data_IF_847416760701
#
_entry.id   IF_847416760701
#
_cell.length_a   1.000
_cell.length_b   1.000
_cell.length_c   1.000
_cell.angle_alpha   90.00
_cell.angle_beta   90.00
_cell.angle_gamma   90.00
#
_symmetry.space_group_name_H-M   'P 1'
#
loop_
_entity.id
_entity.type
_entity.pdbx_description
1 polymer ?
#
# COMPACT_ATOMS: atom_id res chain seq x y z
N UNK A 1 -8.20 4.72 -13.41
CA UNK A 1 -8.87 5.32 -12.80
C UNK A 1 -9.93 5.58 -13.60
N UNK A 2 -10.93 5.15 -13.29
CA UNK A 2 -12.40 4.59 -14.39
C UNK A 2 -12.77 6.45 -14.63
N UNK A 3 -12.63 7.31 -13.24
CA UNK A 3 -13.09 8.78 -13.37
C UNK A 3 -11.68 9.37 -12.83
N UNK A 4 -11.11 9.87 -13.82
CA UNK A 4 -9.86 10.77 -12.92
C UNK A 4 -9.95 11.92 -12.08
N UNK A 5 -11.10 13.01 -12.21
CA UNK A 5 -11.89 13.72 -11.72
C UNK A 5 -12.07 13.33 -9.90
N UNK A 6 -13.34 12.56 -10.55
CA UNK A 6 -13.84 12.10 -9.03
C UNK A 6 -12.67 11.43 -8.08
N UNK A 7 -11.98 10.66 -8.74
CA UNK A 7 -11.10 9.83 -7.91
C UNK A 7 -10.56 10.67 -6.95
N UNK A 8 -9.96 11.62 -7.76
CA UNK A 8 -9.62 13.09 -7.30
C UNK A 8 -9.67 13.91 -6.39
N UNK A 9 -11.33 14.22 -6.83
CA UNK A 9 -11.81 14.70 -5.61
C UNK A 9 -12.23 14.21 -4.17
N UNK A 10 -12.33 12.51 -4.17
CA UNK A 10 -11.89 11.98 -3.09
C UNK A 10 -10.66 11.75 -2.45
N UNK A 11 -9.49 11.86 -3.05
CA UNK A 11 -8.21 11.40 -2.30
C UNK A 11 -8.32 12.82 -1.61
N UNK A 12 -8.72 14.20 -2.46
CA UNK A 12 -8.28 15.40 -1.24
C UNK A 12 -9.54 15.23 -0.06
N UNK A 13 -10.34 14.55 -0.27
CA UNK A 13 -11.13 14.72 1.29
C UNK A 13 -10.60 13.42 2.16
N UNK A 14 -9.82 12.67 1.73
CA UNK A 14 -9.46 11.71 2.50
C UNK A 14 -8.36 12.38 3.23
N UNK A 15 -7.37 13.03 2.29
CA UNK A 15 -5.56 13.73 2.56
C UNK A 15 -6.24 14.08 3.81
N UNK A 16 -7.11 15.30 4.06
CA UNK A 16 -7.90 16.18 5.13
C UNK A 16 -8.52 15.82 6.03
N UNK A 17 -9.22 14.39 6.00
CA UNK A 17 -9.84 13.77 7.39
C UNK A 17 -9.03 13.56 8.48
N UNK A 18 -9.29 13.73 9.58
CA UNK A 18 -8.59 12.76 10.80
C UNK A 18 -8.85 11.67 10.33
N UNK A 19 -7.98 10.50 11.39
CA UNK A 19 -8.26 9.19 10.96
C UNK A 19 -7.86 8.90 12.74
N UNK A 20 -8.16 9.88 13.63
CA UNK A 20 -7.72 9.58 15.32
C UNK A 20 -8.97 8.88 16.00
N UNK A 21 -9.84 8.66 15.28
CA UNK A 21 -11.10 7.52 15.45
C UNK A 21 -11.30 6.31 15.62
N UNK A 22 -10.09 5.61 14.45
CA UNK A 22 -10.28 4.77 13.88
C UNK A 22 -10.06 3.14 14.48
N UNK A 23 -9.77 3.25 15.99
CA UNK A 23 -9.42 2.26 17.02
C UNK A 23 -10.61 1.75 17.86
N UNK A 24 -10.85 0.74 17.70
CA UNK A 24 -12.25 0.31 18.66
C UNK A 24 -11.99 0.48 20.14
N UNK A 25 -11.23 0.60 20.91
CA UNK A 25 -10.33 1.10 21.97
C UNK A 25 -9.58 2.31 22.33
N UNK A 26 -10.30 3.59 22.30
CA UNK A 26 -9.05 4.89 21.85
C UNK A 26 -8.40 4.56 23.09
N UNK A 27 -7.33 4.69 23.11
CA UNK A 27 -5.79 5.06 24.09
C UNK A 27 -5.84 6.19 24.90
N UNK A 28 -5.91 7.23 24.04
CA UNK A 28 -6.02 8.69 23.80
C UNK A 28 -6.73 9.66 23.09
N UNK A 29 -7.97 9.67 24.02
CA UNK A 29 -9.47 10.94 23.30
C UNK A 29 -8.70 12.03 23.15
N UNK A 30 -8.56 12.55 22.22
CA UNK A 30 -8.16 13.53 21.30
C UNK A 30 -6.76 13.65 20.80
N UNK A 31 -6.22 12.66 20.51
CA UNK A 31 -4.99 12.66 20.00
C UNK A 31 -4.68 12.52 18.39
N UNK A 32 -5.28 13.75 17.42
CA UNK A 32 -5.49 13.99 16.40
C UNK A 32 -4.02 12.58 15.79
N UNK A 33 -4.71 12.01 14.44
CA UNK A 33 -4.12 11.49 13.59
C UNK A 33 -2.71 12.23 13.03
N UNK A 34 -1.59 11.40 12.88
CA UNK A 34 -0.74 12.17 11.53
C UNK A 34 -1.21 12.22 10.44
N UNK A 35 -1.08 13.37 9.80
CA UNK A 35 -1.46 13.50 8.47
C UNK A 35 -1.14 12.42 7.18
N UNK A 36 -1.58 12.22 6.37
CA UNK A 36 -1.40 11.14 5.50
C UNK A 36 0.85 11.64 4.36
N UNK A 37 0.09 12.88 4.48
CA UNK A 37 1.22 13.19 3.75
C UNK A 37 2.64 13.56 4.44
N UNK A 38 2.72 13.46 5.89
CA UNK A 38 3.37 13.94 7.10
C UNK A 38 4.79 13.31 6.38
N UNK A 39 6.12 13.82 6.47
CA UNK A 39 7.34 12.72 6.15
C UNK A 39 7.35 12.13 7.21
N UNK A 40 6.80 12.00 8.56
CA UNK A 40 7.44 11.62 9.59
C UNK A 40 6.35 9.73 9.56
N UNK A 41 5.02 10.21 8.73
CA UNK A 41 4.48 9.36 8.65
C UNK A 41 5.11 7.96 7.76
N UNK A 42 5.69 6.90 7.45
CA UNK A 42 5.98 5.62 6.76
C UNK A 42 4.46 5.64 5.58
N UNK A 43 5.26 5.48 4.20
CA UNK A 43 3.98 4.37 3.13
C UNK A 43 3.66 3.47 3.93
N UNK A 44 4.29 2.14 4.75
CA UNK A 44 3.83 0.94 5.58
C UNK A 44 2.49 1.99 6.68
N UNK A 45 2.67 2.74 7.03
CA UNK A 45 2.12 3.40 8.01
C UNK A 45 0.45 3.45 7.24
N UNK A 46 0.32 4.20 6.47
CA UNK A 46 -0.25 4.97 5.32
C UNK A 46 -1.10 3.40 5.02
N UNK A 47 -0.21 2.36 4.18
CA UNK A 47 -1.40 1.23 3.84
C UNK A 47 -1.96 0.67 4.61
N UNK A 48 -1.60 0.91 6.17
CA UNK A 48 -2.36 -0.04 7.22
C UNK A 48 -3.09 0.69 7.48
N UNK A 49 -3.47 2.07 7.74
CA UNK A 49 -4.28 2.99 7.61
C UNK A 49 -5.31 2.70 6.84
N UNK A 50 -5.29 2.24 5.65
CA UNK A 50 -6.40 2.07 4.64
C UNK A 50 -6.63 0.14 4.75
N UNK A 51 -6.23 -0.44 5.20
CA UNK A 51 -6.05 -2.22 5.39
C UNK A 51 -6.98 -2.44 6.46
N UNK A 52 -8.05 -3.08 6.43
CA UNK A 52 -8.85 -3.79 7.49
C UNK A 52 -8.17 -4.26 8.63
N UNK A 53 -8.75 -3.99 9.73
CA UNK A 53 -7.92 -4.64 10.97
C UNK A 53 -8.83 -4.95 11.91
N UNK A 54 -8.30 -5.83 12.73
CA UNK A 54 -9.43 -6.24 14.36
C UNK A 54 -9.23 -5.41 15.32
N UNK A 55 -8.12 -4.39 15.09
CA UNK A 55 -8.18 -3.34 16.19
C UNK A 55 -8.84 -1.97 15.47
N UNK A 56 -9.36 -1.99 14.42
CA UNK A 56 -10.37 -0.95 14.08
C UNK A 56 -11.56 -1.03 14.48
N UNK A 57 -12.46 -0.15 14.62
CA UNK A 57 -13.61 0.03 14.63
C UNK A 57 -14.11 -0.43 13.41
N UNK A 58 -15.62 -1.17 13.84
CA UNK A 58 -16.95 -1.99 12.49
C UNK A 58 -16.82 -0.67 11.93
N UNK A 59 -17.32 0.51 12.64
CA UNK A 59 -17.40 1.47 11.13
C UNK A 59 -16.09 2.21 10.35
N UNK A 60 -15.35 2.27 10.95
CA UNK A 60 -13.80 2.46 9.84
C UNK A 60 -13.65 1.39 9.24
N UNK A 61 -14.26 -0.01 9.60
CA UNK A 61 -13.65 -1.08 8.67
C UNK A 61 -14.09 -1.39 7.27
N UNK A 62 -15.80 -1.13 7.84
CA UNK A 62 -16.60 -0.88 6.89
C UNK A 62 -16.50 1.11 5.68
N UNK A 63 -15.75 1.72 6.16
CA UNK A 63 -15.92 2.95 5.95
C UNK A 63 -13.73 2.51 5.01
N UNK A 64 -13.48 1.90 5.19
CA UNK A 64 -12.15 1.40 4.73
C UNK A 64 -12.89 0.88 3.02
N UNK A 65 -13.57 -0.20 3.61
CA UNK A 65 -13.82 -1.17 2.41
C UNK A 65 -15.22 -0.47 1.55
N UNK A 66 -15.36 0.61 1.53
CA UNK A 66 -16.36 1.59 0.98
C UNK A 66 -15.22 2.85 0.13
N UNK A 67 -14.26 2.70 0.06
CA UNK A 67 -13.15 3.46 -0.91
C UNK A 67 -13.23 2.61 -2.05
N UNK A 68 -12.95 3.22 -3.36
CA UNK A 68 -12.50 2.35 -4.50
C UNK A 68 -10.92 2.10 -4.19
N UNK A 69 -10.65 1.01 -4.87
CA UNK A 69 -9.67 0.66 -5.27
C UNK A 69 -7.86 1.08 -5.84
N UNK A 70 -8.98 1.75 -7.09
CA UNK A 70 -7.58 3.09 -7.76
C UNK A 70 -7.09 3.89 -6.90
N UNK A 71 -8.31 4.38 -5.80
CA UNK A 71 -7.86 5.95 -4.65
C UNK A 71 -7.18 5.05 -3.58
N UNK A 72 -7.52 4.20 -3.60
CA UNK A 72 -6.52 3.39 -2.10
C UNK A 72 -4.72 3.38 -3.11
N UNK A 73 -4.73 2.80 -4.07
CA UNK A 73 -3.67 2.48 -5.07
C UNK A 73 -3.26 4.15 -5.40
N UNK A 74 -3.95 5.07 -5.47
CA UNK A 74 -3.74 6.33 -6.09
C UNK A 74 -3.24 7.01 -4.57
N UNK A 75 -3.81 7.05 -3.50
CA UNK A 75 -2.90 7.77 -2.46
C UNK A 75 -1.44 6.78 -2.19
N UNK A 76 -1.51 5.48 -1.96
CA UNK A 76 -0.28 4.60 -2.01
C UNK A 76 1.31 5.55 -3.12
N UNK A 77 0.37 5.51 -4.10
CA UNK A 77 1.05 6.16 -5.02
C UNK A 77 1.95 7.84 -4.82
N UNK A 78 0.84 8.61 -4.14
CA UNK A 78 0.97 9.86 -4.22
C UNK A 78 1.96 10.08 -2.95
N UNK A 79 1.75 9.45 -2.08
CA UNK A 79 2.61 9.07 -0.83
C UNK A 79 3.95 8.87 -1.07
N UNK A 80 4.15 7.77 -2.21
CA UNK A 80 5.49 7.19 -2.36
C UNK A 80 6.28 7.99 -3.15
N UNK A 81 5.50 9.50 -3.95
CA UNK A 81 6.25 10.47 -5.03
C UNK A 81 6.21 11.48 -4.24
N UNK A 82 5.50 11.52 -3.00
CA UNK A 82 5.48 13.31 -2.42
C UNK A 82 6.80 13.68 -2.00
N UNK A 83 6.89 15.31 -1.93
CA UNK A 83 7.97 15.73 -1.63
C UNK A 83 7.33 16.95 -0.62
N UNK A 84 8.17 17.13 0.24
CA UNK A 84 6.99 18.57 0.93
C UNK A 84 7.09 19.60 0.73
N UNK A 85 8.20 20.29 -0.55
CA UNK A 85 7.80 21.44 -1.22
C UNK A 85 7.00 21.26 -2.02
N UNK A 86 5.83 20.70 -2.39
CA UNK A 86 5.04 20.22 -3.05
C UNK A 86 3.81 21.06 -2.42
N UNK A 87 3.98 21.23 -1.13
CA UNK A 87 2.75 21.94 -0.40
C UNK A 87 1.22 20.95 -0.58
N UNK A 88 0.36 22.06 -0.82
CA UNK A 88 -1.03 21.38 -1.03
C UNK A 88 -1.60 21.28 -2.81
N UNK A 89 -0.06 22.14 -3.56
CA UNK A 89 -0.03 21.60 -4.89
C UNK A 89 0.51 19.92 -5.40
N UNK A 90 0.15 19.19 -4.98
CA UNK A 90 0.85 18.19 -4.96
C UNK A 90 -0.10 17.20 -6.61
N UNK A 91 -1.53 17.64 -6.56
CA UNK A 91 -2.30 17.59 -7.39
C UNK A 91 -1.88 17.98 -9.04
N UNK A 92 -1.53 19.29 -9.50
CA UNK A 92 -0.77 19.60 -10.36
C UNK A 92 0.80 18.16 -11.26
N UNK A 93 1.31 17.50 -10.35
CA UNK A 93 1.97 16.64 -10.67
C UNK A 93 1.47 15.41 -11.16
N UNK A 94 0.46 15.25 -11.05
CA UNK A 94 -0.29 14.44 -11.67
C UNK A 94 -1.31 14.38 -13.00
N UNK A 95 -1.37 13.46 -13.76
CA UNK A 95 -2.62 13.60 -14.76
C UNK A 95 -2.92 12.39 -15.54
N UNK A 96 -3.68 12.43 -16.33
CA UNK A 96 -3.95 11.04 -17.40
C UNK A 96 -3.68 11.90 -18.62
N UNK A 97 -3.85 11.68 -19.86
CA UNK A 97 -3.20 11.90 -21.30
C UNK A 97 -5.14 11.96 -22.09
N UNK A 98 -5.18 12.72 -22.00
CA UNK A 98 -6.56 12.57 -23.64
C UNK A 98 -6.08 11.85 -24.52
N UNK A 99 -7.04 10.90 -24.91
CA UNK A 99 -6.89 9.95 -26.09
C UNK A 99 -8.53 10.17 -26.49
N UNK A 100 -8.35 10.78 -27.91
CA UNK A 100 -9.52 10.44 -28.38
C UNK A 100 -10.66 11.16 -28.01
N UNK A 101 -10.04 12.34 -27.34
CA UNK A 101 -10.77 13.40 -26.38
C UNK A 101 -11.59 12.56 -25.28
N UNK A 102 -11.32 11.68 -24.78
CA UNK A 102 -11.59 10.73 -23.35
C UNK A 102 -10.38 10.73 -22.70
N UNK A 103 -10.51 10.94 -21.07
CA UNK A 103 -9.19 10.65 -19.99
C UNK A 103 -8.78 8.89 -20.78
N UNK A 104 -7.44 9.13 -20.72
CA UNK A 104 -6.89 7.77 -20.67
C UNK A 104 -6.66 7.24 -19.48
N UNK A 105 -6.02 6.03 -19.25
CA UNK A 105 -6.00 5.08 -17.87
C UNK A 105 -4.75 5.24 -17.02
N UNK A 106 -3.77 5.57 -18.00
CA UNK A 106 -2.46 5.55 -17.48
C UNK A 106 -1.86 7.11 -16.81
N UNK A 107 -1.59 6.47 -15.37
CA UNK A 107 -1.17 7.92 -14.28
C UNK A 107 -0.02 8.33 -14.92
N UNK A 108 0.62 9.18 -15.19
CA UNK A 108 1.60 9.95 -15.27
C UNK A 108 1.90 10.69 -14.57
N UNK A 109 3.42 10.62 -14.34
CA UNK A 109 3.68 11.79 -12.73
C UNK A 109 5.44 12.39 -14.09
N UNK A 110 5.45 13.93 -13.82
CA UNK A 110 6.20 14.29 -15.04
C UNK A 110 6.45 14.14 -16.18
N UNK A 111 5.09 13.58 -16.81
CA UNK A 111 5.13 13.21 -18.06
C UNK A 111 5.65 11.63 -18.20
N UNK A 112 6.16 11.34 -17.58
CA UNK A 112 6.35 9.66 -17.34
C UNK A 112 5.37 8.79 -16.86
N UNK A 113 5.21 7.65 -17.71
CA UNK A 113 3.95 6.91 -16.73
C UNK A 113 4.36 6.45 -14.88
N UNK A 114 3.55 6.33 -14.24
CA UNK A 114 4.26 5.86 -12.94
C UNK A 114 3.67 4.27 -13.27
N UNK A 115 5.01 3.68 -12.74
CA UNK A 115 5.79 2.47 -13.01
C UNK A 115 5.00 1.24 -11.91
N UNK A 116 4.52 0.43 -11.93
CA UNK A 116 4.17 -0.48 -10.41
C UNK A 116 4.55 -1.36 -10.93
N UNK A 117 4.95 -2.19 -9.88
CA UNK A 117 5.87 -3.51 -10.03
C UNK A 117 4.54 -4.83 -10.09
N UNK A 118 4.18 -5.35 -10.60
CA UNK A 118 3.37 -6.60 -10.72
C UNK A 118 3.90 -8.05 -10.80
N UNK A 119 3.29 -8.89 -10.29
CA UNK A 119 3.68 -10.13 -10.35
C UNK A 119 2.39 -11.23 -10.97
N UNK A 120 2.84 -12.03 -11.69
CA UNK A 120 2.24 -12.80 -12.55
C UNK A 120 1.35 -14.28 -10.72
N UNK A 121 0.27 -14.86 -11.61
CA UNK A 121 -0.48 -15.52 -10.81
C UNK A 121 -1.23 -16.28 -11.58
N UNK A 122 -0.72 -17.34 -12.55
CA UNK A 122 -1.35 -18.41 -12.95
C UNK A 122 -1.84 -17.31 -14.67
N UNK A 123 -2.60 -17.93 -14.94
CA UNK A 123 -3.39 -17.46 -16.55
C UNK A 123 -5.03 -18.05 -16.01
N UNK A 124 -5.71 -16.93 -16.99
CA UNK A 124 -7.33 -17.30 -17.11
C UNK A 124 -7.22 -18.58 -17.95
N UNK A 125 -8.47 -19.14 -17.90
CA UNK A 125 -9.22 -20.19 -18.56
C UNK A 125 -9.11 -19.60 -20.19
N UNK A 126 -8.78 -18.66 -20.42
CA UNK A 126 -8.75 -18.40 -22.36
C UNK A 126 -6.97 -18.15 -22.41
N UNK A 127 -5.82 -18.29 -21.56
CA UNK A 127 -4.52 -18.32 -21.10
C UNK A 127 -4.19 -17.12 -21.16
N UNK A 128 -4.83 -16.30 -21.02
CA UNK A 128 -4.28 -14.59 -20.82
C UNK A 128 -3.48 -14.74 -19.06
N UNK A 129 -2.59 -13.38 -19.24
CA UNK A 129 -1.86 -13.59 -17.79
C UNK A 129 -2.94 -12.78 -16.79
N UNK A 130 -2.90 -13.08 -15.52
CA UNK A 130 -3.93 -12.72 -14.60
C UNK A 130 -2.50 -11.94 -13.54
N UNK A 131 -2.44 -10.99 -13.85
CA UNK A 131 -1.27 -9.75 -13.31
C UNK A 131 -2.27 -9.07 -11.80
N UNK A 132 -1.04 -9.14 -10.96
CA UNK A 132 -1.49 -8.41 -9.46
C UNK A 132 -0.58 -7.40 -9.31
N UNK A 133 -1.14 -6.16 -9.10
CA UNK A 133 0.34 -4.92 -8.73
C UNK A 133 0.70 -5.55 -6.68
N UNK A 134 1.99 -5.21 -6.62
CA UNK A 134 2.34 -5.56 -5.42
C UNK A 134 2.18 -4.28 -4.97
N UNK A 135 2.37 -4.32 -3.42
CA UNK A 135 2.07 -3.18 -2.63
C UNK A 135 3.27 -2.24 -2.78
N UNK A 136 3.48 -1.29 -2.88
CA UNK A 136 4.08 -0.13 -3.22
C UNK A 136 5.47 -0.17 -1.87
N UNK A 137 5.09 -1.06 -1.07
CA UNK A 137 6.65 -0.66 -0.04
C UNK A 137 7.15 -2.34 -0.10
N UNK A 138 6.75 -3.44 -1.12
CA UNK A 138 7.41 -4.57 -1.11
C UNK A 138 8.56 -4.84 -1.54
N UNK A 139 9.78 -5.47 -1.22
CA UNK A 139 10.78 -5.77 -1.61
C UNK A 139 11.18 -7.14 -1.76
N UNK A 140 11.27 -8.23 -2.31
CA UNK A 140 11.79 -9.63 -2.40
C UNK A 140 12.42 -9.87 -1.15
N UNK A 141 12.58 -10.85 -0.16
CA UNK A 141 13.27 -11.21 0.60
C UNK A 141 14.27 -11.44 0.36
N UNK A 142 15.42 -11.24 0.61
CA UNK A 142 16.71 -12.00 0.30
C UNK A 142 17.21 -13.23 0.71
N UNK A 143 17.26 -14.53 -0.09
CA UNK A 143 16.95 -15.36 -0.35
C UNK A 143 18.27 -16.27 0.01
N UNK A 144 19.02 -16.91 0.85
CA UNK A 144 20.20 -17.35 1.22
C UNK A 144 19.69 -19.35 1.11
N UNK A 145 19.96 -20.07 -0.04
CA UNK A 145 20.20 -21.26 -0.18
C UNK A 145 20.63 -22.10 0.88
N UNK A 146 19.80 -23.29 1.62
CA UNK A 146 20.33 -23.74 2.29
C UNK A 146 19.64 -25.30 2.09
N UNK A 147 19.23 -25.65 0.75
CA UNK A 147 18.92 -26.92 0.64
C UNK A 147 18.80 -26.56 -1.23
N UNK A 148 18.68 -27.86 -1.87
CA UNK A 148 18.15 -28.15 -3.53
C UNK A 148 17.55 -29.09 -3.67
N UNK A 149 19.21 -30.03 -3.98
CA UNK A 149 18.84 -31.61 -4.53
C UNK A 149 18.84 -32.64 -4.23
N UNK A 150 20.28 -32.84 -3.11
CA UNK A 150 20.10 -33.63 -1.70
C UNK A 150 20.94 -32.93 -0.72
N UNK A 151 19.67 -33.01 0.46
CA UNK A 151 19.82 -32.69 1.77
C UNK A 151 19.98 -34.14 2.58
N UNK A 152 20.65 -33.63 3.67
CA UNK A 152 20.47 -34.05 4.72
C UNK A 152 20.16 -33.64 6.28
N UNK A 153 19.43 -34.08 6.99
CA UNK A 153 19.44 -33.23 8.76
C UNK A 153 19.13 -34.16 9.20
N UNK A 154 19.37 -32.95 10.64
CA UNK A 154 18.87 -34.04 12.24
C UNK A 154 17.70 -33.46 13.29
N UNK A 155 17.29 -33.80 13.98
CA UNK A 155 16.42 -33.59 14.70
C UNK A 155 16.68 -33.61 16.26
N UNK A 156 17.08 -32.77 16.69
CA UNK A 156 17.98 -32.25 18.12
C UNK A 156 16.69 -32.38 19.07
N UNK A 157 16.16 -32.56 20.39
CA UNK A 157 15.66 -31.88 21.78
C UNK A 157 15.63 -30.69 21.69
N UNK A 158 14.64 -29.47 21.66
CA UNK A 158 14.56 -28.53 22.29
C UNK A 158 15.77 -28.00 23.41
N UNK A 159 15.33 -28.83 24.69
CA UNK A 159 16.17 -28.89 25.90
C UNK A 159 17.92 -28.70 25.62
N UNK A 160 18.05 -29.28 24.21
CA UNK A 160 19.66 -29.15 24.34
C UNK A 160 20.21 -28.13 22.80
N UNK A 161 19.24 -27.33 22.69
CA UNK A 161 19.78 -26.05 21.57
C UNK A 161 19.76 -25.06 22.65
N UNK A 162 21.13 -24.07 22.58
CA UNK A 162 21.24 -22.81 23.04
C UNK A 162 20.85 -21.72 22.20
N UNK A 163 19.42 -21.09 22.92
CA UNK A 163 18.24 -20.19 22.12
C UNK A 163 19.54 -18.86 21.88
N UNK A 164 20.87 -18.76 22.36
CA UNK A 164 21.27 -17.79 22.31
C UNK A 164 21.71 -17.93 20.18
N UNK A 165 22.28 -18.66 20.17
CA UNK A 165 22.47 -19.16 18.69
C UNK A 165 21.37 -19.13 17.70
N UNK A 166 20.12 -19.24 18.10
CA UNK A 166 19.48 -19.35 17.00
C UNK A 166 19.24 -17.71 16.39
N UNK A 167 18.21 -17.62 15.58
CA UNK A 167 17.73 -16.24 14.86
C UNK A 167 16.98 -15.56 15.55
N UNK A 168 17.25 -14.58 15.87
CA UNK A 168 16.44 -14.28 16.96
C UNK A 168 15.04 -13.45 15.87
N UNK A 169 14.42 -14.53 16.35
CA UNK A 169 12.89 -14.44 15.91
C UNK A 169 11.59 -15.25 16.43
#
# INVERSE_FOLDING_TARGET
MSDFEADMRLVEQLLVRDYGDRYKHQIDLGRGSRPILDPARSLGSVIRLFSQSEEYSDEYNAFIDSIPRTVRDFIFTLKRYYKPDWGADWRSRFRVDSINGQPGVILKYRMAPVHTQYLRVGYSEEGSWRMFGLRKDFVSATKLQREDDISASVTVPASQIDRKLMHPD
#
